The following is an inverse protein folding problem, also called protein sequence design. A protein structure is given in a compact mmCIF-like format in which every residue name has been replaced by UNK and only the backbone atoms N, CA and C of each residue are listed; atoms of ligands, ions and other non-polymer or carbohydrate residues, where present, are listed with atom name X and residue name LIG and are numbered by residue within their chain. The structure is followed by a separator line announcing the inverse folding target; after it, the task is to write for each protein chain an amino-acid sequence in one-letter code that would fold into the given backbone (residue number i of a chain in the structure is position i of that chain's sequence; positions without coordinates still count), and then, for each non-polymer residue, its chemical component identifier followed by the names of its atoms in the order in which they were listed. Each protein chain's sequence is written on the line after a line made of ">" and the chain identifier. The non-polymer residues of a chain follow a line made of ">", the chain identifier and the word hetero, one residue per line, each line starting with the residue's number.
data_IF_829346319716
#
_entry.id   IF_829346319716
#
_cell.length_a   1.000
_cell.length_b   1.000
_cell.length_c   1.000
_cell.angle_alpha   90.00
_cell.angle_beta   90.00
_cell.angle_gamma   90.00
#
_symmetry.space_group_name_H-M   'P 1'
#
loop_
_entity.id
_entity.type
_entity.pdbx_description
1 polymer ?
#
# COMPACT_ATOMS: atom_id res chain seq x y z
N UNK A 1 -47.59 36.04 -51.19
CA UNK A 1 -46.57 35.07 -51.09
C UNK A 1 -46.35 34.70 -49.93
N UNK A 2 -46.44 33.57 -48.91
CA UNK A 2 -47.11 33.13 -47.89
C UNK A 2 -46.29 31.85 -47.40
N UNK A 3 -45.19 32.31 -46.32
CA UNK A 3 -43.69 31.38 -45.89
C UNK A 3 -44.55 30.73 -45.00
N UNK A 4 -44.73 29.26 -45.02
CA UNK A 4 -44.80 27.91 -44.10
C UNK A 4 -44.23 28.14 -43.32
N UNK A 5 -44.90 28.68 -41.79
CA UNK A 5 -43.92 28.53 -40.84
C UNK A 5 -43.71 26.55 -40.50
N UNK A 6 -41.96 26.52 -40.46
CA UNK A 6 -41.65 25.39 -40.04
C UNK A 6 -42.32 25.08 -38.55
N UNK A 7 -42.74 24.32 -37.91
CA UNK A 7 -42.68 23.64 -36.70
C UNK A 7 -42.04 22.77 -36.41
N UNK A 8 -41.07 23.66 -35.18
CA UNK A 8 -40.00 23.04 -34.52
C UNK A 8 -40.72 21.88 -33.81
N UNK A 9 -39.89 20.65 -34.14
CA UNK A 9 -40.54 18.84 -33.73
C UNK A 9 -39.50 19.30 -32.15
N UNK A 10 -40.31 19.95 -31.00
CA UNK A 10 -40.09 20.38 -29.83
C UNK A 10 -40.45 18.40 -29.18
N UNK A 11 -40.19 17.42 -29.63
CA UNK A 11 -40.13 16.20 -28.65
C UNK A 11 -38.75 15.69 -28.28
N UNK A 12 -38.39 17.00 -26.84
CA UNK A 12 -37.33 17.10 -25.93
C UNK A 12 -37.91 15.18 -25.12
N UNK A 13 -37.70 14.58 -25.32
CA UNK A 13 -37.46 13.20 -24.19
C UNK A 13 -37.95 13.81 -22.87
N UNK A 14 -38.79 14.22 -22.35
CA UNK A 14 -39.07 14.65 -20.71
C UNK A 14 -38.25 13.66 -19.86
N UNK A 15 -37.20 13.73 -20.05
CA UNK A 15 -36.53 13.01 -18.26
C UNK A 15 -37.04 13.71 -17.54
N UNK A 16 -37.52 13.03 -16.40
CA UNK A 16 -37.91 13.39 -15.22
C UNK A 16 -37.31 13.58 -14.36
N UNK A 17 -37.34 14.90 -13.60
CA UNK A 17 -36.53 15.77 -13.19
C UNK A 17 -37.14 15.05 -11.57
N UNK A 18 -36.26 14.22 -11.02
CA UNK A 18 -35.98 13.54 -10.07
C UNK A 18 -35.68 15.15 -8.53
N UNK A 19 -36.38 15.08 -7.21
CA UNK A 19 -35.90 15.74 -6.27
C UNK A 19 -35.17 15.49 -6.20
N UNK A 20 -33.90 16.17 -5.12
CA UNK A 20 -33.07 15.87 -4.08
C UNK A 20 -33.32 15.06 -2.91
N UNK A 21 -33.22 14.26 -2.30
CA UNK A 21 -33.37 13.69 -1.42
C UNK A 21 -33.35 14.68 0.07
N UNK A 22 -33.72 14.87 1.03
CA UNK A 22 -33.75 16.46 2.25
C UNK A 22 -32.11 15.60 3.07
N UNK A 23 -31.95 14.19 2.77
CA UNK A 23 -30.65 13.68 3.42
C UNK A 23 -29.04 13.97 2.62
N UNK A 24 -29.49 14.33 1.43
CA UNK A 24 -28.15 14.52 0.37
C UNK A 24 -27.60 13.08 0.11
N UNK A 25 -28.36 11.98 0.41
CA UNK A 25 -27.63 11.01 0.17
C UNK A 25 -28.75 10.25 -0.78
N UNK A 26 -28.35 9.62 -1.55
CA UNK A 26 -28.87 8.58 -2.48
C UNK A 26 -28.71 7.17 -1.92
N UNK A 27 -29.64 6.62 -1.49
CA UNK A 27 -29.29 5.06 -1.06
C UNK A 27 -29.69 3.86 -2.30
N UNK A 28 -30.02 4.49 -3.34
CA UNK A 28 -30.22 3.66 -4.25
C UNK A 28 -30.31 3.94 -5.93
N UNK A 29 -29.39 3.42 -6.35
CA UNK A 29 -29.24 4.04 -7.99
C UNK A 29 -30.70 3.81 -8.94
N UNK A 30 -30.74 4.91 -9.58
CA UNK A 30 -31.07 5.25 -10.40
C UNK A 30 -31.96 3.39 -11.25
N UNK A 31 -32.68 2.94 -11.58
CA UNK A 31 -32.90 1.72 -12.46
C UNK A 31 -32.85 2.73 -13.93
N UNK A 32 -32.36 1.87 -14.49
CA UNK A 32 -32.44 2.09 -16.14
C UNK A 32 -33.30 1.13 -16.78
N UNK A 33 -34.83 1.40 -17.22
CA UNK A 33 -35.36 0.59 -18.38
C UNK A 33 -34.03 -0.33 -18.64
N UNK A 34 -34.97 -1.75 -19.55
CA UNK A 34 -34.10 -3.04 -20.04
C UNK A 34 -33.81 -2.10 -21.24
N UNK A 35 -34.86 -2.30 -21.65
CA UNK A 35 -34.83 -1.45 -23.22
C UNK A 35 -33.90 -0.16 -23.65
N UNK A 36 -33.35 0.46 -22.02
CA UNK A 36 -32.17 1.55 -22.84
C UNK A 36 -30.98 0.74 -22.62
N UNK A 37 -30.52 -0.30 -22.48
CA UNK A 37 -29.77 -1.79 -22.97
C UNK A 37 -29.32 -1.84 -24.34
N UNK A 38 -29.13 -1.18 -24.88
CA UNK A 38 -28.36 -1.69 -26.16
C UNK A 38 -27.66 -2.77 -25.90
N UNK A 39 -27.95 -4.06 -26.24
CA UNK A 39 -27.46 -5.18 -26.64
C UNK A 39 -27.17 -5.70 -27.87
N UNK A 40 -26.36 -4.98 -28.61
CA UNK A 40 -25.90 -5.14 -29.95
C UNK A 40 -24.78 -6.84 -29.91
N UNK A 41 -25.33 -7.50 -30.74
CA UNK A 41 -24.71 -9.20 -30.44
C UNK A 41 -22.56 -8.62 -30.11
N UNK A 42 -22.68 -9.16 -29.60
CA UNK A 42 -20.87 -8.50 -29.41
C UNK A 42 -20.46 -9.45 -30.43
N UNK A 43 -19.42 -8.23 -31.30
CA UNK A 43 -19.05 -8.80 -32.28
C UNK A 43 -17.90 -9.80 -31.67
N UNK A 44 -18.19 -11.15 -32.26
CA UNK A 44 -17.60 -12.65 -31.98
C UNK A 44 -15.96 -12.55 -32.62
N UNK A 45 -15.18 -12.11 -31.69
CA UNK A 45 -14.01 -12.07 -32.47
C UNK A 45 -13.22 -13.28 -32.75
N UNK A 46 -13.08 -13.58 -34.24
CA UNK A 46 -11.95 -14.65 -34.70
C UNK A 46 -11.32 -15.21 -33.91
N UNK A 47 -10.92 -16.95 -34.14
CA UNK A 47 -10.46 -17.51 -33.21
C UNK A 47 -8.69 -17.03 -32.90
N UNK A 48 -8.54 -16.41 -34.50
CA UNK A 48 -6.98 -16.20 -34.16
C UNK A 48 -6.60 -14.95 -33.64
N UNK A 49 -7.95 -13.93 -33.56
CA UNK A 49 -7.62 -13.04 -32.58
C UNK A 49 -7.58 -13.19 -31.44
N UNK A 50 -8.07 -14.32 -30.84
CA UNK A 50 -8.55 -14.87 -29.39
C UNK A 50 -7.28 -15.41 -29.08
N UNK A 51 -6.26 -16.50 -30.04
CA UNK A 51 -5.06 -16.42 -29.60
C UNK A 51 -4.14 -15.50 -29.36
N UNK A 52 -4.29 -14.67 -30.31
CA UNK A 52 -3.29 -13.30 -30.12
C UNK A 52 -3.76 -12.75 -28.94
N UNK A 53 -4.72 -12.12 -28.63
CA UNK A 53 -4.86 -11.65 -27.05
C UNK A 53 -4.60 -12.28 -26.10
N UNK A 54 -4.39 -14.06 -25.96
CA UNK A 54 -3.80 -14.93 -24.85
C UNK A 54 -2.66 -14.48 -25.04
N UNK A 55 -1.77 -14.92 -26.16
CA UNK A 55 -0.39 -14.61 -25.80
C UNK A 55 -0.34 -13.13 -25.36
N UNK A 56 -0.56 -12.18 -25.63
CA UNK A 56 -0.27 -10.72 -25.05
C UNK A 56 -0.49 -10.62 -23.94
N UNK A 57 -1.72 -11.58 -23.39
CA UNK A 57 -1.73 -11.71 -21.71
C UNK A 57 -1.05 -12.96 -21.16
N UNK A 58 -0.38 -13.39 -21.74
CA UNK A 58 0.55 -14.36 -21.11
C UNK A 58 2.04 -13.47 -20.95
N UNK A 59 2.25 -13.21 -21.92
CA UNK A 59 3.62 -12.19 -21.78
C UNK A 59 3.41 -10.97 -20.69
N UNK A 60 2.02 -10.17 -21.13
CA UNK A 60 1.88 -9.13 -19.88
C UNK A 60 2.17 -9.24 -19.07
N UNK A 61 1.40 -10.77 -18.41
CA UNK A 61 1.37 -11.32 -16.85
C UNK A 61 2.52 -11.96 -16.36
N UNK A 62 3.81 -12.40 -17.09
CA UNK A 62 5.07 -12.77 -17.24
C UNK A 62 5.77 -11.46 -16.56
N UNK A 63 6.10 -10.53 -17.46
CA UNK A 63 6.61 -8.79 -17.52
C UNK A 63 6.08 -8.41 -16.07
N UNK A 64 5.27 -8.17 -15.53
CA UNK A 64 4.65 -7.93 -14.81
C UNK A 64 4.67 -8.85 -13.19
N UNK A 65 4.90 -9.88 -12.99
CA UNK A 65 5.60 -10.92 -12.63
C UNK A 65 7.47 -10.76 -12.00
N UNK A 66 7.72 -10.39 -12.98
CA UNK A 66 9.27 -10.37 -13.14
C UNK A 66 9.09 -8.93 -12.41
N UNK A 67 8.82 -7.82 -12.80
CA UNK A 67 8.63 -6.26 -12.02
C UNK A 67 8.15 -6.77 -10.56
N UNK A 68 7.34 -7.39 -10.39
CA UNK A 68 6.88 -8.01 -9.23
C UNK A 68 8.49 -8.61 -7.86
N UNK A 69 8.85 -9.30 -8.59
CA UNK A 69 9.85 -10.89 -8.12
C UNK A 69 11.14 -9.53 -7.81
N UNK A 70 11.67 -8.48 -8.74
CA UNK A 70 12.69 -7.36 -8.61
C UNK A 70 11.98 -6.70 -7.66
N UNK A 71 10.99 -6.04 -7.22
CA UNK A 71 11.32 -5.49 -6.92
C UNK A 71 10.84 -6.03 -5.06
N UNK A 72 10.61 -7.04 -5.16
CA UNK A 72 10.63 -8.16 -3.52
C UNK A 72 11.64 -8.10 -3.09
N UNK A 73 12.61 -9.07 -4.39
CA UNK A 73 14.30 -9.07 -3.93
C UNK A 73 15.09 -7.84 -2.96
N UNK A 74 14.75 -6.87 -4.26
CA UNK A 74 15.30 -5.74 -3.89
C UNK A 74 14.79 -4.66 -2.23
N UNK A 75 13.70 -5.30 -1.94
CA UNK A 75 13.16 -4.92 -0.65
C UNK A 75 13.71 -6.23 0.40
N UNK A 76 13.63 -7.42 0.29
CA UNK A 76 14.15 -8.21 1.03
C UNK A 76 15.53 -7.59 1.20
N UNK A 77 16.85 -7.80 0.00
CA UNK A 77 17.98 -7.27 0.68
C UNK A 77 18.46 -6.12 1.34
N UNK A 78 17.61 -4.77 0.84
CA UNK A 78 17.39 -3.93 2.34
C UNK A 78 17.39 -4.16 3.38
N UNK A 79 15.89 -5.20 3.69
CA UNK A 79 15.89 -5.84 5.15
C UNK A 79 17.11 -6.41 5.32
N UNK A 80 17.30 -7.66 4.80
CA UNK A 80 18.95 -8.08 5.31
C UNK A 80 19.90 -7.23 5.89
N UNK A 81 19.93 -6.52 4.93
CA UNK A 81 21.48 -5.33 5.11
C UNK A 81 21.02 -4.42 6.39
N UNK A 82 19.77 -4.05 6.56
CA UNK A 82 19.11 -3.48 7.52
C UNK A 82 19.74 -4.19 9.03
N UNK A 83 18.65 -5.06 8.91
CA UNK A 83 19.05 -6.38 10.03
C UNK A 83 20.72 -6.06 10.30
N UNK A 84 21.56 -6.84 9.41
CA UNK A 84 22.93 -6.86 9.70
C UNK A 84 23.50 -5.46 10.20
N UNK A 85 23.03 -4.17 9.63
CA UNK A 85 23.45 -3.18 10.63
C UNK A 85 23.05 -2.85 11.72
N UNK A 86 22.12 -3.05 11.87
CA UNK A 86 21.45 -3.18 13.64
C UNK A 86 22.25 -3.92 14.13
N UNK A 87 22.56 -5.90 13.84
CA UNK A 87 23.13 -5.99 14.59
C UNK A 87 25.01 -5.47 14.67
N UNK A 88 25.43 -5.28 14.08
CA UNK A 88 26.85 -4.65 13.77
C UNK A 88 26.89 -3.48 14.68
N UNK A 89 25.62 -2.73 14.78
CA UNK A 89 25.57 -1.25 15.38
C UNK A 89 25.47 -2.06 17.03
N UNK A 90 25.13 -3.08 17.35
CA UNK A 90 24.89 -3.27 18.58
C UNK A 90 26.13 -3.73 18.90
N UNK A 91 26.66 -4.66 18.16
CA UNK A 91 27.58 -5.41 18.79
C UNK A 91 28.94 -4.23 19.00
N UNK A 92 29.08 -2.96 18.07
CA UNK A 92 30.05 -1.35 18.32
C UNK A 92 29.05 -0.92 19.14
N UNK A 93 28.00 -0.74 19.80
CA UNK A 93 27.81 -0.71 21.23
C UNK A 93 28.11 -1.01 22.32
N UNK A 94 28.18 -1.83 21.83
CA UNK A 94 28.92 -3.23 23.43
C UNK A 94 30.24 -3.13 23.42
N UNK A 95 30.78 -3.31 21.89
CA UNK A 95 32.32 -2.87 22.16
C UNK A 95 33.15 -2.20 22.20
N UNK A 96 32.30 -0.81 21.99
CA UNK A 96 33.04 0.99 22.74
C UNK A 96 32.17 1.06 23.60
N UNK A 97 31.72 0.45 24.53
CA UNK A 97 31.29 1.04 25.74
C UNK A 97 32.56 0.82 26.85
N UNK A 98 32.49 1.93 27.50
CA UNK A 98 34.08 2.19 27.94
C UNK A 98 33.05 1.98 29.21
N UNK A 99 33.83 0.92 30.05
CA UNK A 99 32.87 0.67 31.54
C UNK A 99 33.84 1.11 32.75
N UNK A 100 33.47 1.63 33.74
CA UNK A 100 34.25 1.72 34.96
C UNK A 100 34.14 0.48 36.01
N UNK A 101 35.40 -0.14 36.29
CA UNK A 101 35.49 -0.96 37.24
C UNK A 101 35.20 -0.91 38.56
N UNK A 102 34.32 -0.90 39.23
CA UNK A 102 33.93 -0.09 40.78
C UNK A 102 34.47 -1.13 41.87
N UNK A 103 35.61 -0.99 41.97
CA UNK A 103 36.31 -2.14 42.69
C UNK A 103 35.91 -2.08 44.65
N UNK A 104 35.09 -0.79 45.04
CA UNK A 104 34.85 -0.82 46.74
C UNK A 104 33.08 -0.08 46.35
N UNK A 105 32.58 -1.21 46.70
CA UNK A 105 31.13 -1.21 47.04
C UNK A 105 30.30 -0.39 47.97
N UNK A 106 31.18 0.25 49.09
CA UNK A 106 30.58 1.14 50.14
C UNK A 106 30.19 2.50 49.69
N UNK A 107 31.18 2.71 48.29
CA UNK A 107 30.67 4.31 47.52
C UNK A 107 29.59 3.93 47.16
N UNK A 108 29.06 2.73 46.38
CA UNK A 108 27.50 2.87 45.76
C UNK A 108 26.39 2.96 47.32
N UNK A 109 26.50 2.27 48.45
CA UNK A 109 25.81 2.39 48.87
C UNK A 109 25.88 3.91 49.85
N UNK A 110 26.69 4.38 49.74
CA UNK A 110 26.77 6.32 50.25
C UNK A 110 25.83 7.36 49.39
N UNK A 111 25.77 6.78 48.11
CA UNK A 111 25.01 7.47 47.18
C UNK A 111 23.75 7.95 47.18
N UNK A 112 23.15 8.73 46.61
CA UNK A 112 21.77 9.08 46.49
C UNK A 112 21.11 7.95 45.77
N UNK A 113 19.92 7.41 46.28
CA UNK A 113 19.37 6.82 44.84
C UNK A 113 18.78 6.89 43.70
N UNK A 114 18.95 8.53 43.79
CA UNK A 114 18.19 9.45 42.39
C UNK A 114 20.12 9.01 41.15
N UNK A 115 20.62 8.74 41.90
CA UNK A 115 22.26 9.04 40.95
C UNK A 115 22.25 7.11 40.83
N UNK A 116 21.88 6.55 41.85
CA UNK A 116 21.95 4.76 41.71
C UNK A 116 20.92 4.20 40.06
N UNK A 117 20.00 5.67 40.45
CA UNK A 117 18.72 4.84 38.80
C UNK A 117 19.74 5.39 37.45
N UNK A 118 20.89 6.13 37.39
CA UNK A 118 21.85 6.68 36.22
C UNK A 118 22.42 5.11 36.07
N UNK A 119 23.32 5.13 37.27
CA UNK A 119 24.08 3.69 36.89
C UNK A 119 23.66 2.45 36.10
N UNK A 120 23.82 1.72 34.95
CA UNK A 120 24.05 0.00 34.11
C UNK A 120 24.77 -0.50 34.46
N UNK A 121 24.46 -1.47 34.75
CA UNK A 121 25.74 -2.48 35.41
C UNK A 121 26.13 -3.43 34.07
N UNK A 122 27.44 -3.38 33.51
CA UNK A 122 27.83 -4.38 32.79
C UNK A 122 28.61 -5.36 32.93
N UNK A 123 28.63 -6.32 32.18
CA UNK A 123 29.53 -7.37 32.78
C UNK A 123 30.85 -7.55 32.25
N UNK A 124 31.92 -7.62 33.03
CA UNK A 124 33.07 -7.67 32.26
C UNK A 124 34.31 -8.65 32.87
N UNK A 125 33.29 -10.04 32.66
CA UNK A 125 33.46 -11.11 33.05
C UNK A 125 33.79 -11.43 30.91
N UNK A 126 35.21 -12.51 30.85
CA UNK A 126 34.99 -13.10 29.83
C UNK A 126 33.97 -14.30 30.09
N UNK A 127 33.22 -14.58 28.81
CA UNK A 127 32.13 -15.03 28.28
C UNK A 127 33.16 -16.85 28.33
N UNK A 128 32.42 -17.56 29.12
CA UNK A 128 33.26 -19.41 28.98
C UNK A 128 32.96 -19.86 27.73
N UNK A 129 34.06 -19.89 27.12
CA UNK A 129 34.19 -21.01 26.09
C UNK A 129 33.53 -22.18 25.98
#
# INVERSE_FOLDING_TARGET
>A
MNIPEMAADTDARIIPIKGKPKSGRVWKTDKSKFSSMCQVKPLKLNWSKKLELRQERKNLLSHVSEIKERKQREKELWKQTRRENIERKRENEIKSEIVQVITNTAKLRRMRKKDLKMIRKRDTNPKPT
#
